data_IF_771297320550
#
_entry.id   IF_771297320550
#
_cell.length_a   1.000
_cell.length_b   1.000
_cell.length_c   1.000
_cell.angle_alpha   90.00
_cell.angle_beta   90.00
_cell.angle_gamma   90.00
#
_symmetry.space_group_name_H-M   'P 1'
#
loop_
_entity.id
_entity.type
_entity.pdbx_description
1 polymer ?
#
# COMPACT_ATOMS: atom_id res chain seq x y z
N UNK A 1 -15.41 14.08 -14.40
CA UNK A 1 -14.53 15.55 -14.79
C UNK A 1 -13.62 15.09 -14.54
N UNK A 2 -12.39 15.38 -14.68
CA UNK A 2 -11.00 16.02 -14.26
C UNK A 2 -10.36 17.37 -14.00
N UNK A 3 -10.20 18.04 -12.44
CA UNK A 3 -9.80 19.06 -12.06
C UNK A 3 -8.76 19.40 -13.01
N UNK A 4 -8.75 20.83 -13.14
CA UNK A 4 -7.83 21.86 -14.06
C UNK A 4 -7.25 22.39 -13.19
N UNK A 5 -5.90 23.03 -13.60
CA UNK A 5 -4.83 23.83 -13.29
C UNK A 5 -6.07 25.77 -13.54
N UNK A 6 -5.93 26.11 -12.30
CA UNK A 6 -6.88 27.39 -12.54
C UNK A 6 -6.08 28.73 -13.01
N UNK A 7 -4.24 28.44 -13.10
CA UNK A 7 -3.70 29.23 -13.79
C UNK A 7 -3.33 28.70 -15.24
N UNK A 8 -3.08 27.92 -15.88
CA UNK A 8 -2.37 27.64 -16.74
C UNK A 8 -3.48 26.17 -17.80
N UNK A 9 -4.88 25.97 -16.78
CA UNK A 9 -5.99 24.68 -17.52
C UNK A 9 -5.22 23.63 -18.21
N UNK A 10 -3.96 22.95 -17.91
CA UNK A 10 -3.27 21.86 -17.64
C UNK A 10 -4.12 20.76 -16.58
N UNK A 11 -3.93 19.62 -16.59
CA UNK A 11 -4.49 19.22 -15.60
C UNK A 11 -3.67 19.55 -13.98
N UNK A 12 -4.73 18.98 -12.97
CA UNK A 12 -4.38 19.35 -11.87
C UNK A 12 -3.69 18.32 -10.89
N UNK A 13 -2.89 18.21 -10.30
CA UNK A 13 -2.24 17.44 -9.65
C UNK A 13 -2.31 17.19 -8.22
N UNK A 14 -2.30 18.95 -8.03
CA UNK A 14 -2.42 19.56 -6.30
C UNK A 14 -3.22 20.41 -6.10
N UNK A 15 -4.04 20.13 -4.81
CA UNK A 15 -4.68 21.53 -3.96
C UNK A 15 -4.59 22.15 -3.33
N UNK A 16 -3.98 23.42 -3.08
CA UNK A 16 -3.71 24.31 -1.94
C UNK A 16 -4.96 24.50 -1.32
N UNK A 17 -5.06 23.78 0.28
CA UNK A 17 -6.60 24.58 0.85
C UNK A 17 -6.37 25.86 0.93
N UNK A 18 -5.55 26.94 1.65
CA UNK A 18 -5.05 27.80 1.26
C UNK A 18 -5.82 29.11 0.46
N UNK A 19 -5.51 27.98 -0.46
CA UNK A 19 -6.19 29.56 -1.93
C UNK A 19 -6.65 29.00 -2.51
N UNK A 20 -8.07 27.75 -1.97
CA UNK A 20 -8.90 26.98 -2.66
C UNK A 20 -8.51 26.77 -3.96
N UNK A 21 -7.35 26.33 -4.23
CA UNK A 21 -6.83 26.36 -5.97
C UNK A 21 -6.07 24.62 -6.19
N UNK A 22 -6.38 24.74 -7.08
CA UNK A 22 -5.97 23.10 -7.79
C UNK A 22 -5.13 23.58 -9.15
N UNK A 23 -4.18 23.02 -8.80
CA UNK A 23 -2.78 23.54 -9.47
C UNK A 23 -1.57 22.40 -10.05
N UNK A 24 -1.07 22.36 -11.43
CA UNK A 24 -0.04 21.50 -11.78
C UNK A 24 1.12 21.23 -10.78
N UNK A 25 2.34 20.83 -11.40
CA UNK A 25 3.68 20.46 -10.59
C UNK A 25 4.12 21.92 -11.25
N UNK A 26 3.77 22.69 -12.07
CA UNK A 26 4.71 23.36 -12.85
C UNK A 26 3.93 25.11 -12.03
N UNK A 27 2.50 25.26 -11.94
CA UNK A 27 2.11 26.35 -11.16
C UNK A 27 1.72 26.07 -9.86
N UNK A 28 2.02 25.21 -9.17
CA UNK A 28 2.28 24.70 -7.54
C UNK A 28 4.00 25.52 -7.37
N UNK A 29 4.80 24.49 -8.24
CA UNK A 29 6.40 25.34 -7.81
C UNK A 29 6.12 26.91 -7.75
N UNK A 30 5.68 27.40 -9.28
CA UNK A 30 6.11 29.16 -9.46
C UNK A 30 5.59 29.78 -8.28
N UNK A 31 4.01 29.08 -7.49
CA UNK A 31 3.42 29.69 -6.45
C UNK A 31 3.97 29.70 -5.25
N UNK A 32 3.79 28.83 -5.11
CA UNK A 32 4.62 28.40 -3.22
C UNK A 32 6.33 28.16 -3.11
N UNK A 33 6.87 28.79 -4.36
CA UNK A 33 8.18 29.12 -4.26
C UNK A 33 8.63 30.70 -3.82
N UNK A 34 7.32 31.62 -4.12
CA UNK A 34 7.45 32.90 -4.31
C UNK A 34 7.69 33.76 -3.02
N UNK A 35 7.48 33.23 -1.82
CA UNK A 35 8.03 33.12 -0.61
C UNK A 35 7.87 32.80 0.69
N UNK A 36 7.62 32.84 1.58
CA UNK A 36 7.81 31.79 2.69
C UNK A 36 6.65 31.61 3.24
N UNK A 37 5.65 32.90 3.54
CA UNK A 37 4.76 32.16 3.55
C UNK A 37 3.13 31.56 2.67
N UNK A 38 3.55 31.42 1.27
CA UNK A 38 3.45 30.75 0.26
C UNK A 38 3.39 29.32 0.81
N UNK A 39 4.76 29.26 0.64
CA UNK A 39 5.58 27.85 1.64
C UNK A 39 4.89 26.48 2.43
N UNK A 40 4.45 27.60 3.12
CA UNK A 40 3.54 27.06 4.61
C UNK A 40 2.36 26.14 4.28
N UNK A 41 1.59 26.94 3.13
CA UNK A 41 0.27 26.25 2.37
C UNK A 41 0.24 25.04 2.53
N UNK A 42 -0.49 24.69 3.37
CA UNK A 42 -1.07 23.33 2.95
C UNK A 42 -1.39 22.47 1.39
N UNK A 43 -0.94 21.73 1.21
CA UNK A 43 -1.27 20.96 -0.03
C UNK A 43 -1.16 19.49 -0.33
N UNK A 44 -2.50 19.22 -0.83
CA UNK A 44 -3.05 17.73 -0.54
C UNK A 44 -2.90 17.35 -2.59
N UNK A 45 -2.11 15.83 -2.27
CA UNK A 45 -2.11 15.34 -3.91
C UNK A 45 -3.42 14.74 -4.07
N UNK A 46 -3.85 14.76 -5.38
CA UNK A 46 -5.20 14.91 -6.08
C UNK A 46 -5.14 13.21 -6.46
N UNK A 47 -6.31 12.36 -6.67
CA UNK A 47 -5.89 10.96 -6.85
C UNK A 47 -5.88 11.07 -8.42
N UNK A 48 -4.99 10.25 -8.98
CA UNK A 48 -4.58 9.91 -10.58
C UNK A 48 -5.87 9.74 -11.17
N UNK A 49 -6.43 8.84 -10.51
CA UNK A 49 -7.97 7.49 -11.09
C UNK A 49 -8.92 9.08 -10.89
N UNK A 50 -9.04 9.48 -9.92
CA UNK A 50 -10.59 10.03 -9.61
C UNK A 50 -10.68 11.81 -9.27
N UNK A 51 -9.35 11.92 -8.93
CA UNK A 51 -8.99 13.58 -8.32
C UNK A 51 -9.62 13.70 -7.82
N UNK A 52 -10.13 12.94 -6.13
CA UNK A 52 -10.42 13.17 -4.77
C UNK A 52 -9.27 13.27 -4.29
N UNK A 53 -9.30 14.03 -3.06
CA UNK A 53 -7.97 14.18 -2.52
C UNK A 53 -7.74 13.31 -1.57
N UNK A 54 -6.65 13.14 -1.66
CA UNK A 54 -5.93 11.96 -0.57
C UNK A 54 -5.46 12.18 0.92
N UNK A 55 -5.14 10.97 1.41
CA UNK A 55 -4.64 11.23 2.50
C UNK A 55 -3.25 11.91 2.27
N UNK A 56 -2.15 12.08 1.33
CA UNK A 56 -1.08 12.71 1.10
C UNK A 56 -1.12 14.14 0.70
N UNK A 57 -0.24 14.83 2.07
CA UNK A 57 -0.59 15.83 1.77
C UNK A 57 0.80 16.60 2.53
N UNK A 58 1.11 17.85 2.11
CA UNK A 58 2.43 18.43 3.01
C UNK A 58 2.57 20.08 2.43
N UNK A 59 3.52 20.43 3.46
CA UNK A 59 4.15 22.15 3.15
C UNK A 59 6.03 21.77 2.26
N UNK A 60 6.06 22.99 1.87
CA UNK A 60 7.14 23.51 1.79
C UNK A 60 7.17 24.29 0.09
N UNK A 61 8.93 23.87 -0.58
CA UNK A 61 8.98 24.88 -1.45
C UNK A 61 8.19 24.41 -3.14
N UNK A 62 8.67 22.82 -3.03
CA UNK A 62 8.21 22.18 -4.02
C UNK A 62 8.12 20.46 -3.49
N UNK A 63 7.29 19.86 -4.44
CA UNK A 63 7.09 17.90 -4.06
C UNK A 63 7.61 17.33 -4.59
N UNK A 64 7.94 16.59 -4.62
CA UNK A 64 9.03 15.44 -5.64
C UNK A 64 7.39 14.97 -6.70
N UNK A 65 6.96 14.97 -8.08
CA UNK A 65 5.99 14.40 -8.58
C UNK A 65 5.92 13.38 -8.25
N UNK A 66 4.71 12.99 -7.78
CA UNK A 66 4.58 11.47 -7.37
C UNK A 66 2.87 11.12 -7.85
N UNK A 67 2.68 9.88 -7.83
CA UNK A 67 1.36 9.99 -7.83
C UNK A 67 0.33 9.18 -6.67
N UNK A 68 -0.63 9.56 -6.58
CA UNK A 68 -1.25 9.23 -5.55
C UNK A 68 -2.36 8.65 -5.71
N UNK A 69 -3.14 7.60 -5.34
CA UNK A 69 -4.27 7.12 -5.18
C UNK A 69 -5.06 7.38 -3.83
N UNK A 70 -6.61 7.26 -4.14
CA UNK A 70 -7.22 7.52 -2.70
C UNK A 70 -7.45 6.17 -2.43
N UNK A 71 -8.08 5.41 -1.20
CA UNK A 71 -8.41 4.22 -0.45
C UNK A 71 -9.42 3.68 -1.63
N UNK A 72 -10.57 4.64 -2.16
CA UNK A 72 -11.40 3.73 -2.67
C UNK A 72 -11.21 3.31 -4.13
N UNK A 73 -10.13 4.52 -4.80
CA UNK A 73 -9.33 3.78 -6.07
C UNK A 73 -8.55 2.63 -5.88
N UNK A 74 -7.85 2.61 -4.84
CA UNK A 74 -7.00 1.18 -4.40
C UNK A 74 -8.04 -0.21 -4.65
N UNK A 75 -9.06 0.09 -3.60
CA UNK A 75 -9.99 -0.97 -3.34
C UNK A 75 -9.98 -2.13 -4.76
N UNK A 76 -10.91 -0.25 -5.70
CA UNK A 76 -11.58 -1.34 -6.93
C UNK A 76 -9.94 -1.73 -7.74
N UNK A 77 -8.79 -1.07 -7.25
CA UNK A 77 -8.22 -1.77 -8.21
C UNK A 77 -7.63 -3.17 -7.87
N UNK A 78 -7.80 -3.52 -6.51
CA UNK A 78 -7.48 -4.73 -6.37
C UNK A 78 -8.65 -5.87 -5.99
N UNK A 79 -9.81 -5.27 -6.17
CA UNK A 79 -10.87 -6.24 -6.13
C UNK A 79 -10.98 -6.54 -7.61
N UNK A 80 -9.96 -6.68 -8.72
CA UNK A 80 -10.85 -7.64 -9.96
C UNK A 80 -9.82 -8.85 -10.28
N UNK A 81 -9.09 -9.44 -9.12
CA UNK A 81 -8.82 -10.54 -9.00
C UNK A 81 -9.79 -11.72 -8.68
N UNK A 82 -11.25 -11.86 -8.15
CA UNK A 82 -12.03 -12.15 -8.17
C UNK A 82 -12.55 -13.17 -8.92
N UNK A 83 -11.51 -14.08 -9.84
CA UNK A 83 -12.59 -14.43 -11.28
C UNK A 83 -13.22 -15.30 -10.67
N UNK A 84 -14.72 -15.49 -11.53
CA UNK A 84 -15.75 -16.91 -10.88
C UNK A 84 -14.90 -18.22 -11.12
N UNK A 85 -15.38 -18.75 -9.86
CA UNK A 85 -15.29 -20.16 -10.31
C UNK A 85 -16.62 -20.72 -9.38
N UNK A 86 -17.83 -20.80 -9.54
CA UNK A 86 -18.90 -21.08 -9.13
C UNK A 86 -19.14 -21.87 -10.25
N UNK A 87 -18.74 -23.46 -9.92
CA UNK A 87 -18.47 -24.31 -10.71
C UNK A 87 -19.65 -25.13 -10.43
N UNK A 88 -20.61 -26.14 -10.88
CA UNK A 88 -21.56 -26.43 -10.50
C UNK A 88 -21.16 -27.67 -9.92
N UNK A 89 -21.78 -27.93 -8.62
CA UNK A 89 -22.16 -29.61 -8.31
C UNK A 89 -23.54 -30.03 -7.35
N UNK A 90 -24.35 -30.42 -8.20
CA UNK A 90 -25.16 -31.31 -7.68
C UNK A 90 -25.01 -32.59 -6.90
N UNK A 91 -25.46 -32.78 -5.62
CA UNK A 91 -25.58 -33.54 -5.53
C UNK A 91 -26.41 -34.55 -4.34
N UNK A 92 -27.14 -35.14 -4.07
CA UNK A 92 -28.07 -35.64 -3.47
C UNK A 92 -27.90 -35.66 -1.84
N UNK A 93 -29.10 -35.26 -1.03
CA UNK A 93 -28.88 -36.16 0.66
C UNK A 93 -29.31 -37.54 0.21
N UNK A 94 -28.43 -38.46 1.01
CA UNK A 94 -29.04 -39.41 1.62
C UNK A 94 -27.94 -39.90 2.96
N UNK A 95 -28.61 -40.21 4.06
CA UNK A 95 -28.49 -40.24 5.52
C UNK A 95 -27.16 -41.47 5.43
N UNK A 96 -26.45 -41.82 6.13
CA UNK A 96 -25.96 -42.22 7.56
C UNK A 96 -25.80 -43.84 7.08
N UNK A 97 -24.74 -44.27 6.67
CA UNK A 97 -24.71 -46.27 7.76
C UNK A 97 -22.74 -45.95 8.02
N UNK A 98 -23.15 -46.58 9.62
CA UNK A 98 -22.42 -46.59 10.39
C UNK A 98 -20.92 -47.79 10.49
N UNK A 99 -19.80 -47.30 10.27
CA UNK A 99 -18.72 -48.75 10.42
C UNK A 99 -17.99 -48.33 11.37
N UNK A 100 -17.06 -49.22 12.20
CA UNK A 100 -16.50 -48.74 13.37
C UNK A 100 -15.24 -48.85 12.95
N UNK A 101 -14.64 -48.69 14.12
CA UNK A 101 -12.88 -48.90 14.67
C UNK A 101 -11.91 -48.96 13.40
N UNK A 102 -11.20 -48.36 14.00
CA UNK A 102 -9.48 -48.81 14.58
C UNK A 102 -8.28 -48.11 14.52
N UNK A 103 -7.34 -48.08 15.44
CA UNK A 103 -6.40 -47.57 16.21
C UNK A 103 -5.23 -47.35 14.59
N UNK A 104 -4.89 -46.22 14.48
CA UNK A 104 -3.01 -46.30 14.52
C UNK A 104 -2.63 -44.93 14.78
N UNK A 105 -1.87 -44.75 15.45
CA UNK A 105 -0.95 -43.70 15.60
C UNK A 105 -0.03 -43.70 15.14
N UNK A 106 0.04 -42.29 13.96
CA UNK A 106 1.48 -42.28 13.08
C UNK A 106 2.15 -40.62 13.77
N UNK A 107 2.74 -41.49 14.25
CA UNK A 107 4.08 -40.39 15.01
C UNK A 107 4.75 -39.67 13.59
N UNK A 108 4.72 -38.58 13.15
CA UNK A 108 5.44 -37.96 12.15
C UNK A 108 6.90 -37.49 12.36
N UNK A 109 7.88 -38.62 11.88
CA UNK A 109 9.49 -38.63 12.50
C UNK A 109 9.62 -37.38 11.58
N UNK A 110 10.49 -36.69 12.34
CA UNK A 110 11.58 -35.61 12.01
C UNK A 110 12.96 -36.39 11.34
N UNK A 111 13.17 -36.55 9.89
CA UNK A 111 14.22 -37.21 9.45
C UNK A 111 15.15 -36.08 9.11
N UNK A 112 15.97 -35.81 10.42
CA UNK A 112 17.04 -35.25 10.40
C UNK A 112 18.25 -36.42 9.89
N UNK A 113 19.19 -35.84 9.31
CA UNK A 113 20.30 -35.51 9.71
C UNK A 113 21.68 -36.28 8.33
N UNK A 114 22.69 -35.41 7.71
CA UNK A 114 23.95 -34.88 8.79
C UNK A 114 24.99 -34.50 8.03
N UNK A 115 26.12 -33.88 8.31
CA UNK A 115 26.36 -32.77 9.62
C UNK A 115 27.32 -31.40 8.51
N UNK A 116 27.43 -30.40 9.99
CA UNK A 116 28.14 -29.77 10.00
C UNK A 116 29.72 -29.93 10.21
N UNK A 117 30.81 -28.84 10.34
CA UNK A 117 31.70 -28.95 11.38
C UNK A 117 31.61 -27.24 11.97
N UNK A 118 31.58 -27.22 13.48
CA UNK A 118 31.54 -26.40 14.04
C UNK A 118 33.02 -25.59 13.82
N UNK A 119 32.87 -24.16 14.09
CA UNK A 119 34.25 -23.47 14.98
C UNK A 119 33.44 -22.15 16.08
N UNK A 120 32.98 -23.02 17.01
CA UNK A 120 33.26 -21.92 17.95
C UNK A 120 34.34 -21.16 18.41
N UNK A 121 34.74 -20.04 18.54
CA UNK A 121 35.84 -19.72 19.88
C UNK A 121 35.18 -18.11 20.37
N UNK A 122 34.20 -18.82 21.99
CA UNK A 122 33.95 -17.77 23.13
C UNK A 122 34.77 -16.89 23.67
N UNK A 123 34.68 -15.80 24.01
CA UNK A 123 35.29 -15.07 25.13
C UNK A 123 36.61 -14.85 25.49
N UNK A 124 36.93 -13.46 25.53
CA UNK A 124 36.65 -13.10 26.81
C UNK A 124 37.35 -11.32 27.40
N UNK A 125 35.97 -11.08 28.32
CA UNK A 125 36.07 -9.53 28.69
C UNK A 125 37.50 -9.48 29.54
N UNK A 126 37.51 -7.74 29.05
CA UNK A 126 37.72 -6.65 30.74
C UNK A 126 39.60 -6.43 30.25
N UNK A 127 39.63 -5.47 30.48
CA UNK A 127 40.79 -4.31 31.62
C UNK A 127 41.81 -3.96 30.76
N UNK A 128 41.52 -2.50 31.24
CA UNK A 128 43.52 -1.27 31.26
C UNK A 128 43.27 -0.76 30.41
N UNK A 129 44.09 0.55 29.98
CA UNK A 129 44.62 1.75 30.84
C UNK A 129 43.74 2.97 30.90
#
# INVERSE_FOLDING_TARGET
MKKKCELCKSPANLFCESDQASLCWECDTRVHTANFIVTKHQRFLLCHICQSLTAWHGTGPKFVPTMSLCNYCVSVTNGHQNHDNDDEDDDDDDEDEDTDDDDEENQVVPWKSTPRPVSSCSSNSATTY
#
